data_IF_270602380214
#
_entry.id   IF_270602380214
#
_cell.length_a   1.000
_cell.length_b   1.000
_cell.length_c   1.000
_cell.angle_alpha   90.00
_cell.angle_beta   90.00
_cell.angle_gamma   90.00
#
_symmetry.space_group_name_H-M   'P 1'
#
loop_
_entity.id
_entity.type
_entity.pdbx_description
1 polymer ?
#
# COMPACT_ATOMS: atom_id res chain seq x y z
N UNK A 1 -8.51 -27.60 -16.49
CA UNK A 1 -8.32 -26.99 -15.18
C UNK A 1 -8.04 -25.45 -15.16
N UNK A 2 -9.29 -24.47 -15.26
CA UNK A 2 -9.07 -22.98 -15.47
C UNK A 2 -7.83 -22.50 -13.87
N UNK A 3 -6.97 -22.08 -14.40
CA UNK A 3 -6.29 -21.58 -13.09
C UNK A 3 -6.91 -19.98 -12.90
N UNK A 4 -7.26 -19.74 -11.71
CA UNK A 4 -7.82 -18.92 -11.18
C UNK A 4 -6.62 -17.14 -11.60
N UNK A 5 -7.06 -16.44 -11.81
CA UNK A 5 -5.77 -15.30 -11.97
C UNK A 5 -5.22 -15.04 -10.33
N UNK A 6 -4.33 -14.80 -10.53
CA UNK A 6 -3.37 -14.14 -8.77
C UNK A 6 -4.07 -13.05 -8.40
N UNK A 7 -3.99 -12.91 -7.16
CA UNK A 7 -4.51 -11.84 -6.54
C UNK A 7 -3.43 -10.99 -5.83
N UNK A 8 -3.75 -9.20 -5.89
CA UNK A 8 -2.75 -8.74 -5.09
C UNK A 8 -2.93 -8.72 -3.72
N UNK A 9 -1.72 -8.43 -2.81
CA UNK A 9 -1.20 -8.52 -1.77
C UNK A 9 -1.03 -6.98 -0.86
N UNK A 10 -1.32 -6.87 -0.22
CA UNK A 10 -0.51 -5.72 0.48
C UNK A 10 1.10 -6.31 0.46
N UNK A 11 2.37 -5.72 -0.13
CA UNK A 11 4.10 -6.44 0.40
C UNK A 11 4.34 -6.14 1.60
N UNK A 12 3.94 -5.54 2.42
CA UNK A 12 4.39 -5.40 3.73
C UNK A 12 3.93 -6.93 4.65
N UNK A 13 2.67 -7.42 3.88
CA UNK A 13 2.38 -8.39 4.69
C UNK A 13 3.39 -10.08 4.32
N UNK A 14 4.28 -9.42 3.62
CA UNK A 14 4.97 -10.65 2.93
C UNK A 14 6.46 -10.62 4.11
N UNK A 15 6.59 -9.30 4.95
CA UNK A 15 7.45 -9.06 5.54
C UNK A 15 8.29 -8.15 4.79
N UNK A 16 8.31 -7.71 3.30
CA UNK A 16 8.82 -7.00 2.74
C UNK A 16 8.89 -5.03 3.40
N UNK A 17 10.30 -4.64 3.87
CA UNK A 17 10.07 -3.49 4.48
C UNK A 17 9.73 -2.22 3.97
N UNK A 18 8.41 -2.10 3.58
CA UNK A 18 8.00 -0.81 2.78
C UNK A 18 7.08 -0.34 3.61
N UNK A 19 6.73 -0.20 4.34
CA UNK A 19 5.77 0.44 5.26
C UNK A 19 6.40 2.09 5.64
N UNK A 20 6.14 2.86 6.17
CA UNK A 20 6.18 3.87 6.33
C UNK A 20 7.55 4.25 7.31
N UNK A 21 7.45 3.11 8.44
CA UNK A 21 8.43 3.47 9.17
C UNK A 21 9.51 2.15 8.65
N UNK A 22 9.63 1.72 7.80
CA UNK A 22 10.71 1.07 7.15
C UNK A 22 10.80 -0.44 7.53
N UNK A 23 9.65 -0.73 8.10
CA UNK A 23 9.42 -2.12 8.69
C UNK A 23 8.40 -3.41 7.31
N UNK A 24 8.17 -4.39 7.87
CA UNK A 24 7.54 -5.09 7.05
C UNK A 24 6.51 -5.49 8.59
N UNK A 25 5.15 -6.12 8.01
CA UNK A 25 4.24 -6.45 9.07
C UNK A 25 4.08 -8.21 8.74
N UNK A 26 4.83 -9.02 8.74
CA UNK A 26 4.50 -10.23 8.22
C UNK A 26 2.95 -11.58 8.81
N UNK A 27 2.78 -11.70 7.14
CA UNK A 27 1.38 -12.39 7.59
C UNK A 27 1.34 -13.92 7.04
N UNK A 28 1.58 -15.15 7.88
CA UNK A 28 1.91 -16.17 7.27
C UNK A 28 1.56 -16.71 6.30
N UNK A 29 -0.32 -16.76 6.16
CA UNK A 29 -1.35 -16.91 5.47
C UNK A 29 -0.66 -16.53 4.21
N UNK A 30 -0.26 -15.01 3.72
CA UNK A 30 -0.43 -14.16 3.05
C UNK A 30 0.95 -14.61 2.25
N UNK A 31 2.15 -14.74 3.11
CA UNK A 31 3.34 -15.73 2.66
C UNK A 31 3.18 -17.05 1.73
N UNK A 32 2.68 -17.63 2.48
CA UNK A 32 2.15 -19.16 2.10
C UNK A 32 1.06 -18.65 0.27
N UNK A 33 0.62 -17.64 0.01
CA UNK A 33 -0.37 -17.97 -0.81
C UNK A 33 0.79 -16.95 -2.19
N UNK A 34 1.75 -15.83 -1.56
CA UNK A 34 2.84 -15.39 -2.65
C UNK A 34 3.70 -16.63 -2.87
N UNK A 35 4.14 -17.96 -1.93
CA UNK A 35 5.50 -18.80 -2.24
C UNK A 35 4.80 -19.81 -3.05
N UNK A 36 3.09 -20.04 -3.13
CA UNK A 36 2.57 -20.89 -3.99
C UNK A 36 2.36 -20.33 -5.12
N UNK A 37 2.81 -18.85 -5.62
CA UNK A 37 2.30 -18.16 -6.76
C UNK A 37 0.88 -17.96 -7.29
N UNK A 38 0.32 -17.62 -5.59
CA UNK A 38 -1.09 -17.58 -5.84
C UNK A 38 -1.36 -15.85 -5.65
N UNK A 39 -0.46 -15.25 -4.60
CA UNK A 39 -0.39 -13.86 -4.85
C UNK A 39 1.01 -13.21 -5.25
N UNK A 40 0.31 -11.83 -5.29
CA UNK A 40 1.46 -11.06 -5.94
C UNK A 40 1.32 -9.62 -5.35
N UNK A 41 2.70 -9.39 -4.26
CA UNK A 41 3.10 -8.73 -3.81
C UNK A 41 2.91 -7.24 -4.07
N UNK A 42 2.11 -6.35 -3.53
CA UNK A 42 2.42 -4.60 -3.99
C UNK A 42 2.12 -3.79 -2.94
N UNK A 43 3.44 -3.03 -2.90
CA UNK A 43 3.28 -1.53 -2.34
C UNK A 43 2.74 -0.25 -3.26
N UNK A 44 1.40 0.03 -3.22
CA UNK A 44 0.83 1.37 -3.97
C UNK A 44 1.83 2.47 -3.83
N UNK A 45 1.98 2.86 -2.46
CA UNK A 45 2.70 4.18 -1.94
C UNK A 45 4.20 4.25 -2.37
N UNK A 46 4.92 3.09 -2.72
CA UNK A 46 6.02 3.07 -3.17
C UNK A 46 6.04 3.08 -4.90
N UNK A 47 5.11 2.35 -5.23
CA UNK A 47 4.60 2.90 -6.53
C UNK A 47 4.04 4.05 -7.08
N UNK A 48 3.48 4.79 -6.00
CA UNK A 48 3.37 6.17 -6.37
C UNK A 48 4.44 6.82 -6.56
N UNK A 49 5.65 6.30 -5.88
CA UNK A 49 6.85 7.57 -6.19
C UNK A 49 6.97 7.58 -4.17
N UNK A 50 6.43 7.43 -3.30
CA UNK A 50 6.91 7.57 -2.06
C UNK A 50 7.82 6.39 -1.70
N UNK A 51 8.91 7.31 -0.66
CA UNK A 51 10.59 6.61 0.10
C UNK A 51 9.91 6.05 0.99
N UNK A 52 11.43 5.20 1.35
CA UNK A 52 10.82 4.19 2.53
C UNK A 52 12.00 4.48 3.29
N UNK A 53 12.05 4.84 4.27
CA UNK A 53 10.90 5.13 5.46
C UNK A 53 10.28 6.76 5.25
N UNK A 54 9.17 7.30 5.27
CA UNK A 54 8.50 7.62 4.99
C UNK A 54 7.29 8.51 5.68
N UNK A 55 7.10 9.66 6.07
CA UNK A 55 6.11 10.48 7.15
C UNK A 55 4.77 9.58 6.87
N UNK A 56 4.05 9.09 8.34
CA UNK A 56 2.92 9.27 8.33
C UNK A 56 1.89 9.68 7.32
N UNK A 57 0.95 8.91 6.82
CA UNK A 57 -0.22 10.11 6.47
C UNK A 57 -1.77 9.89 6.45
N UNK A 58 -2.56 10.31 6.36
CA UNK A 58 -4.18 10.25 6.40
C UNK A 58 -4.72 11.17 5.97
N UNK A 59 -6.41 10.31 5.49
CA UNK A 59 -7.09 10.69 4.26
C UNK A 59 -7.74 12.21 5.57
N UNK A 60 -7.98 13.13 4.91
CA UNK A 60 -8.38 14.52 5.47
C UNK A 60 -9.73 14.62 3.93
N UNK A 61 -11.09 14.80 4.92
CA UNK A 61 -11.79 15.36 4.33
C UNK A 61 -12.67 14.40 3.67
N UNK A 62 -12.93 13.04 3.75
CA UNK A 62 -13.65 11.99 3.37
C UNK A 62 -12.66 10.41 3.29
N UNK A 63 -13.21 9.80 2.28
CA UNK A 63 -12.87 8.32 2.35
C UNK A 63 -11.60 8.22 0.74
N UNK A 64 -11.13 7.05 1.02
CA UNK A 64 -10.21 6.93 -0.66
C UNK A 64 -11.04 6.79 -1.67
N UNK A 65 -12.38 6.87 -1.84
CA UNK A 65 -13.22 7.16 -3.02
C UNK A 65 -13.39 8.96 -3.45
N UNK A 66 -13.25 9.36 -2.14
CA UNK A 66 -13.20 11.12 -2.29
C UNK A 66 -11.81 11.23 -2.78
N UNK A 67 -10.69 11.24 -2.37
CA UNK A 67 -9.50 11.09 -2.62
C UNK A 67 -9.40 10.82 -4.08
N UNK A 68 -10.01 9.51 -4.83
CA UNK A 68 -9.95 9.24 -6.32
C UNK A 68 -11.10 10.66 -6.95
N UNK A 69 -11.80 10.85 -6.45
CA UNK A 69 -12.45 12.05 -7.12
C UNK A 69 -12.41 13.37 -6.88
N UNK A 70 -10.90 13.53 -6.41
CA UNK A 70 -10.25 15.24 -6.10
C UNK A 70 -11.05 15.70 -5.14
N UNK A 71 -12.18 14.87 -3.43
CA UNK A 71 -12.79 15.98 -2.93
C UNK A 71 -11.77 15.78 -1.66
N UNK A 72 -11.08 14.77 -1.77
CA UNK A 72 -10.12 14.82 -0.45
C UNK A 72 -8.88 14.22 -0.80
N UNK A 73 -8.10 14.50 0.42
CA UNK A 73 -6.71 14.77 0.59
C UNK A 73 -5.31 13.78 1.29
N UNK A 74 -4.74 13.23 1.01
CA UNK A 74 -3.89 12.43 1.83
C UNK A 74 -2.76 13.27 2.19
N UNK A 75 -2.65 14.11 3.44
CA UNK A 75 -1.78 14.59 4.40
C UNK A 75 -0.98 14.01 5.27
N UNK A 76 0.41 14.50 5.28
CA UNK A 76 1.14 13.54 6.50
C UNK A 76 1.51 14.44 7.56
N UNK A 77 2.07 13.90 8.44
CA UNK A 77 2.01 14.16 9.66
C UNK A 77 2.96 15.32 9.37
N UNK A 78 3.40 15.82 8.75
CA UNK A 78 4.53 16.96 8.51
C UNK A 78 3.87 18.09 7.87
N UNK A 79 2.89 17.97 7.88
CA UNK A 79 1.36 19.04 6.52
C UNK A 79 1.69 18.76 5.50
N UNK A 80 2.43 17.66 4.65
CA UNK A 80 2.59 17.76 3.01
C UNK A 80 1.60 17.17 2.65
N UNK A 81 0.61 17.84 1.52
CA UNK A 81 0.27 17.29 0.62
C UNK A 81 0.73 15.96 -0.23
N UNK A 82 0.49 14.89 0.46
CA UNK A 82 1.21 13.62 -0.99
C UNK A 82 -0.19 13.12 -1.63
N UNK A 83 -1.36 13.41 -1.62
CA UNK A 83 -2.23 13.19 -2.71
C UNK A 83 -2.17 12.13 -3.84
N UNK A 84 -1.13 12.88 -4.81
CA UNK A 84 -0.63 12.11 -5.98
C UNK A 84 0.22 10.67 -5.98
N UNK A 85 0.65 10.80 -4.59
CA UNK A 85 1.34 9.65 -4.79
C UNK A 85 0.36 8.08 -4.50
N UNK A 86 -0.89 8.41 -3.71
CA UNK A 86 -1.90 7.76 -3.50
C UNK A 86 -3.14 7.17 -4.56
N UNK A 87 -2.93 7.84 -5.90
CA UNK A 87 -3.64 7.55 -7.62
C UNK A 87 -2.95 7.14 -8.30
#
# INVERSE_FOLDING_TARGET
MTKRPPIFVSACLTGFPCRYDGQGKPNPEIMALVAAGLAIPVCPEQLGGLPTPRSAAEIVGGDGHDVLAGKARVINVVGDDVTVQFV
#
